data_IF_961386452091
#
_entry.id   IF_961386452091
#
_cell.length_a   1.000
_cell.length_b   1.000
_cell.length_c   1.000
_cell.angle_alpha   90.00
_cell.angle_beta   90.00
_cell.angle_gamma   90.00
#
_symmetry.space_group_name_H-M   'P 1'
#
loop_
_entity.id
_entity.type
_entity.pdbx_description
1 polymer ?
#
# COMPACT_ATOMS: atom_id res chain seq x y z
N UNK A 1 -5.19 -21.75 6.33
CA UNK A 1 -3.45 -21.26 6.85
C UNK A 1 -3.90 -20.86 8.37
N UNK A 2 -3.58 -21.71 9.25
CA UNK A 2 -3.72 -21.66 11.28
C UNK A 2 -2.54 -21.96 11.57
N UNK A 3 -2.06 -20.68 11.32
CA UNK A 3 -0.37 -21.30 12.35
C UNK A 3 -0.14 -19.67 13.39
N UNK A 4 -1.56 -18.71 13.60
CA UNK A 4 -0.92 -18.25 14.78
C UNK A 4 -2.15 -17.79 15.43
N UNK A 5 -2.23 -18.71 16.84
CA UNK A 5 -3.15 -18.36 17.49
C UNK A 5 -3.18 -16.59 17.96
N UNK A 6 -4.95 -16.43 18.10
CA UNK A 6 -5.14 -15.08 17.64
C UNK A 6 -4.85 -14.12 19.10
N UNK A 7 -4.21 -14.97 20.25
CA UNK A 7 -4.06 -14.20 21.32
C UNK A 7 -2.35 -13.56 21.02
N UNK A 8 -1.69 -14.75 20.63
CA UNK A 8 -0.35 -14.37 19.99
C UNK A 8 -0.46 -13.20 19.30
N UNK A 9 -0.55 -13.09 18.27
CA UNK A 9 -0.92 -12.27 17.26
C UNK A 9 -1.46 -10.75 18.23
N UNK A 10 -2.01 -10.88 18.91
CA UNK A 10 -2.44 -9.34 19.42
C UNK A 10 -1.75 -8.85 20.87
N UNK A 11 -0.69 -9.82 21.08
CA UNK A 11 0.20 -9.45 22.22
C UNK A 11 2.07 -8.82 21.09
N UNK A 12 1.92 -9.26 19.78
CA UNK A 12 3.11 -8.97 18.87
C UNK A 12 2.34 -7.51 18.34
N UNK A 13 1.02 -7.12 18.28
CA UNK A 13 0.79 -6.17 17.73
C UNK A 13 0.64 -4.83 18.29
N UNK A 14 0.71 -5.57 20.16
CA UNK A 14 0.59 -4.15 21.15
C UNK A 14 2.24 -3.95 21.55
N UNK A 15 3.49 -4.58 21.01
CA UNK A 15 4.89 -3.67 21.49
C UNK A 15 5.16 -3.32 20.10
N UNK A 16 5.65 -2.05 20.83
CA UNK A 16 5.90 -0.87 20.26
C UNK A 16 7.40 -1.30 19.37
N UNK A 17 8.02 -2.09 20.68
CA UNK A 17 9.71 -2.11 19.79
C UNK A 17 9.15 -3.53 18.29
N UNK A 18 8.58 -4.43 18.72
CA UNK A 18 8.41 -5.44 17.42
C UNK A 18 7.84 -4.58 16.48
N UNK A 19 6.89 -3.23 16.30
CA UNK A 19 6.64 -2.95 15.27
C UNK A 19 7.61 -1.98 14.51
N UNK A 20 8.18 -1.31 15.08
CA UNK A 20 9.77 -0.46 15.27
C UNK A 20 10.94 -1.57 13.87
N UNK A 21 11.28 -2.79 14.80
CA UNK A 21 12.20 -3.45 13.99
C UNK A 21 10.74 -3.96 12.82
N UNK A 22 10.15 -4.58 12.83
CA UNK A 22 9.45 -5.05 11.42
C UNK A 22 8.96 -3.91 10.64
N UNK A 23 9.04 -2.42 10.71
CA UNK A 23 9.19 -0.78 9.88
C UNK A 23 10.63 -1.07 9.13
N UNK A 24 11.15 -1.62 10.02
CA UNK A 24 12.64 -1.28 9.79
C UNK A 24 13.25 -2.06 8.45
N UNK A 25 12.69 -3.37 9.15
CA UNK A 25 13.11 -4.56 8.31
C UNK A 25 12.75 -4.33 6.68
N UNK A 26 10.86 -3.77 7.00
CA UNK A 26 10.48 -3.51 5.38
C UNK A 26 10.92 -2.83 4.95
N UNK A 27 11.19 -1.59 5.55
CA UNK A 27 11.90 -0.33 5.01
C UNK A 27 13.15 -0.49 3.96
N UNK A 28 14.14 -1.60 4.47
CA UNK A 28 15.49 -2.00 4.06
C UNK A 28 15.11 -3.22 3.03
N UNK A 29 14.27 -3.72 2.70
CA UNK A 29 14.16 -4.73 2.00
C UNK A 29 13.41 -4.41 0.99
N UNK A 30 12.36 -3.03 1.05
CA UNK A 30 11.87 -2.88 0.35
C UNK A 30 12.86 -1.37 -0.91
N UNK A 31 13.97 -1.05 -0.05
CA UNK A 31 14.77 0.24 -0.85
C UNK A 31 15.79 -0.82 -1.30
N UNK A 32 16.18 -2.75 -0.90
CA UNK A 32 17.01 -3.09 -1.71
C UNK A 32 16.51 -3.53 -2.79
N UNK A 33 15.01 -4.31 -2.95
CA UNK A 33 14.02 -4.64 -3.79
C UNK A 33 14.09 -3.15 -5.18
N UNK A 34 13.96 -1.80 -4.68
CA UNK A 34 13.53 -1.10 -4.99
C UNK A 34 15.13 -0.89 -6.47
N UNK A 35 16.24 -0.67 -5.98
CA UNK A 35 17.15 -0.54 -6.34
C UNK A 35 17.54 -2.11 -7.64
N UNK A 36 17.21 -3.01 -6.96
CA UNK A 36 17.47 -4.38 -7.87
C UNK A 36 16.29 -3.83 -8.89
N UNK A 37 14.98 -3.79 -8.70
CA UNK A 37 14.41 -3.67 -9.72
C UNK A 37 14.67 -2.43 -10.65
N UNK A 38 15.02 -1.46 -10.55
CA UNK A 38 15.56 -0.54 -11.45
C UNK A 38 16.51 -0.65 -11.98
N UNK A 39 17.82 -1.39 -11.66
CA UNK A 39 18.66 -1.52 -12.58
C UNK A 39 18.54 -3.15 -12.95
N UNK A 40 18.10 -3.89 -12.92
CA UNK A 40 17.40 -5.15 -13.31
C UNK A 40 16.68 -5.41 -14.57
N UNK A 41 15.60 -4.53 -14.78
CA UNK A 41 14.37 -4.55 -15.31
C UNK A 41 14.10 -2.86 -15.77
N UNK A 42 14.23 -1.93 -14.68
CA UNK A 42 13.81 -0.22 -15.85
C UNK A 42 14.98 -0.10 -16.64
N UNK A 43 15.89 -0.03 -15.88
CA UNK A 43 16.87 0.87 -16.62
C UNK A 43 17.55 0.33 -17.49
N UNK A 44 17.78 -1.48 -17.88
CA UNK A 44 17.92 -1.80 -19.26
C UNK A 44 16.31 -1.86 -20.44
N UNK A 45 15.43 -1.86 -20.27
CA UNK A 45 14.44 -1.46 -20.78
C UNK A 45 13.88 -0.22 -21.36
N UNK A 46 14.33 0.53 -20.53
CA UNK A 46 14.59 1.90 -20.36
C UNK A 46 12.78 2.29 -20.40
N UNK A 47 12.42 1.98 -19.14
CA UNK A 47 11.14 1.88 -18.94
C UNK A 47 10.74 3.00 -17.81
N UNK A 48 9.99 3.83 -17.74
CA UNK A 48 9.81 4.87 -17.16
C UNK A 48 8.75 4.54 -15.66
N UNK A 49 9.24 4.83 -14.89
CA UNK A 49 9.01 4.36 -13.50
C UNK A 49 7.46 5.65 -13.22
N UNK A 50 6.99 5.48 -11.98
CA UNK A 50 5.70 6.47 -11.92
C UNK A 50 6.35 7.10 -10.50
N UNK A 51 5.42 8.58 -10.26
CA UNK A 51 6.45 9.63 -9.19
C UNK A 51 7.38 9.94 -10.09
N UNK A 52 8.11 10.28 -8.56
CA UNK A 52 9.39 10.89 -8.26
C UNK A 52 10.71 10.24 -9.11
N UNK A 53 10.09 9.15 -8.39
CA UNK A 53 11.01 7.84 -8.84
C UNK A 53 11.31 8.09 -10.79
N UNK A 54 9.71 7.90 -11.39
CA UNK A 54 9.74 8.63 -12.68
C UNK A 54 10.35 9.61 -13.22
N UNK A 55 10.20 10.25 -12.50
CA UNK A 55 10.54 11.82 -12.45
C UNK A 55 11.88 12.13 -12.55
N UNK A 56 12.72 11.22 -11.85
CA UNK A 56 14.10 11.08 -11.62
C UNK A 56 15.06 10.36 -12.73
N UNK A 57 14.67 9.58 -13.31
CA UNK A 57 14.53 8.62 -14.43
C UNK A 57 14.62 9.77 -15.72
N UNK A 58 13.45 10.39 -16.12
CA UNK A 58 12.97 11.06 -17.36
C UNK A 58 14.23 12.41 -17.20
N UNK A 59 14.44 12.87 -15.77
CA UNK A 59 15.60 14.10 -16.00
C UNK A 59 16.79 13.35 -16.11
N UNK A 60 17.40 12.28 -15.43
CA UNK A 60 18.50 11.20 -15.62
C UNK A 60 18.94 11.40 -17.56
N UNK A 61 17.18 10.58 -17.93
CA UNK A 61 17.88 10.36 -19.77
C UNK A 61 17.69 11.65 -20.02
N UNK A 62 17.40 12.91 -19.84
CA UNK A 62 17.01 13.99 -20.54
C UNK A 62 18.75 14.46 -20.48
N UNK A 63 19.17 14.43 -19.33
CA UNK A 63 20.35 15.16 -19.05
C UNK A 63 21.42 14.39 -19.70
N UNK A 64 21.13 12.93 -20.32
CA UNK A 64 22.05 12.14 -20.85
C UNK A 64 22.23 12.53 -22.43
N UNK A 65 20.87 13.58 -22.78
CA UNK A 65 21.41 13.86 -24.24
C UNK A 65 21.84 15.28 -24.62
N UNK A 66 22.22 15.86 -23.26
CA UNK A 66 22.77 17.09 -23.61
C UNK A 66 24.11 16.52 -22.74
N UNK A 67 24.55 15.09 -22.30
CA UNK A 67 26.06 14.52 -22.13
C UNK A 67 26.20 15.47 -20.95
N UNK A 68 25.24 15.66 -19.83
CA UNK A 68 25.42 15.31 -18.05
C UNK A 68 24.78 14.58 -17.49
N UNK A 69 25.68 13.69 -16.82
CA UNK A 69 25.26 12.92 -16.32
C UNK A 69 24.65 13.28 -14.40
N UNK A 70 23.47 12.78 -14.37
CA UNK A 70 22.39 13.35 -13.22
C UNK A 70 22.75 11.44 -12.46
N UNK A 71 22.72 11.33 -11.19
CA UNK A 71 22.35 10.39 -10.68
C UNK A 71 21.15 10.15 -10.12
N UNK A 72 20.45 9.96 -10.47
CA UNK A 72 18.94 9.08 -10.51
C UNK A 72 18.62 8.74 -8.83
N UNK A 73 20.29 8.34 -8.39
CA UNK A 73 19.73 8.00 -6.42
C UNK A 73 19.53 9.90 -5.84
N UNK A 74 20.45 10.50 -6.58
CA UNK A 74 20.62 12.06 -5.91
C UNK A 74 19.07 12.99 -6.23
N UNK A 75 18.84 12.89 -7.07
CA UNK A 75 17.44 13.40 -7.69
C UNK A 75 16.10 12.83 -7.17
N UNK A 76 16.23 11.85 -6.60
CA UNK A 76 14.99 10.97 -6.12
C UNK A 76 15.08 11.47 -4.45
N UNK A 77 16.49 11.67 -3.86
CA UNK A 77 16.64 12.33 -2.68
C UNK A 77 16.16 14.22 -2.42
N UNK A 78 16.48 15.01 -3.72
CA UNK A 78 16.42 16.44 -3.89
C UNK A 78 14.83 16.25 -4.00
N UNK A 79 14.18 15.42 -4.61
CA UNK A 79 12.68 15.93 -5.11
C UNK A 79 12.02 15.30 -3.66
N UNK A 80 12.15 14.13 -2.87
CA UNK A 80 11.29 13.86 -1.73
C UNK A 80 11.75 14.82 -0.84
N UNK A 81 12.79 15.64 -0.25
CA UNK A 81 13.18 15.95 1.16
C UNK A 81 12.13 17.27 1.23
N UNK A 82 12.30 18.31 0.28
CA UNK A 82 11.03 19.38 -0.17
C UNK A 82 9.52 18.51 0.44
N UNK A 83 9.14 17.83 -0.18
CA UNK A 83 8.11 17.42 0.21
C UNK A 83 7.86 16.66 1.67
N UNK A 84 8.52 15.58 1.92
CA UNK A 84 8.51 15.59 3.12
C UNK A 84 8.39 16.31 4.38
N UNK A 85 9.30 17.71 4.17
CA UNK A 85 9.35 18.50 5.00
C UNK A 85 7.64 19.51 5.19
N UNK A 86 6.91 19.57 3.99
CA UNK A 86 6.09 20.47 3.89
C UNK A 86 5.02 19.46 4.79
N UNK A 87 4.76 17.96 3.96
CA UNK A 87 4.13 17.10 4.42
C UNK A 87 3.80 16.42 5.67
N UNK A 88 4.98 17.00 6.75
CA UNK A 88 5.74 16.47 7.88
C UNK A 88 5.00 16.92 8.64
N UNK A 89 3.75 17.71 9.08
CA UNK A 89 2.57 18.45 9.78
C UNK A 89 1.39 17.69 9.20
N UNK A 90 0.82 17.14 8.19
CA UNK A 90 -0.30 16.84 7.68
C UNK A 90 -0.61 15.42 7.55
N UNK A 91 0.70 14.46 8.00
CA UNK A 91 0.95 12.62 8.48
C UNK A 91 1.43 12.70 9.24
N UNK A 92 1.19 11.35 9.83
CA UNK A 92 1.87 11.03 11.08
C UNK A 92 3.20 11.20 11.08
N UNK A 93 4.14 11.58 12.26
CA UNK A 93 5.32 11.91 12.32
C UNK A 93 6.32 10.78 11.91
N UNK A 94 5.19 8.87 12.38
CA UNK A 94 6.20 8.19 12.13
C UNK A 94 6.02 7.70 10.84
N UNK A 95 5.25 7.65 10.01
CA UNK A 95 4.79 7.50 9.04
C UNK A 95 6.07 8.52 8.08
N UNK A 96 6.01 9.67 8.02
CA UNK A 96 6.98 10.40 7.61
C UNK A 96 8.36 10.04 7.50
N UNK A 97 8.83 9.82 9.16
CA UNK A 97 10.51 9.46 9.50
C UNK A 97 10.80 8.28 8.61
N UNK A 98 10.00 6.90 8.47
CA UNK A 98 10.15 5.57 7.78
C UNK A 98 9.99 6.07 6.34
N UNK A 99 9.46 6.79 5.53
CA UNK A 99 9.20 7.21 4.27
C UNK A 99 10.64 8.18 4.14
N UNK A 100 11.24 8.89 5.24
CA UNK A 100 12.53 9.65 4.28
C UNK A 100 13.57 8.69 4.68
N UNK A 101 13.90 8.00 5.95
CA UNK A 101 14.49 6.37 5.71
C UNK A 101 14.48 5.53 4.45
N UNK A 102 13.26 5.08 4.16
CA UNK A 102 12.88 4.46 2.74
C UNK A 102 13.87 5.05 1.66
N UNK A 103 13.26 6.50 1.27
CA UNK A 103 14.04 7.15 0.09
C UNK A 103 15.37 7.44 0.32
N UNK A 104 16.20 7.48 1.79
CA UNK A 104 17.66 7.75 1.72
C UNK A 104 18.17 5.94 1.50
N UNK A 105 17.62 4.98 2.15
CA UNK A 105 18.15 3.36 2.12
C UNK A 105 17.85 3.03 0.28
N UNK A 106 16.86 3.61 -0.03
CA UNK A 106 16.81 3.09 -1.56
C UNK A 106 17.78 3.93 -2.28
N UNK A 107 17.58 5.18 -2.39
CA UNK A 107 18.71 5.97 -3.03
C UNK A 107 20.10 5.39 -2.73
N UNK A 108 20.51 4.72 -1.28
CA UNK A 108 21.53 4.63 -1.21
C UNK A 108 22.12 3.06 -1.60
N UNK A 109 21.46 1.78 -1.61
CA UNK A 109 21.49 0.70 -2.39
C UNK A 109 21.38 1.26 -3.89
N UNK A 110 20.63 2.18 -5.06
CA UNK A 110 20.59 2.78 -5.84
C UNK A 110 22.35 3.20 -6.66
N UNK A 111 22.92 3.52 -5.52
CA UNK A 111 24.30 3.94 -5.82
C UNK A 111 25.30 3.18 -5.96
N UNK A 112 25.21 2.33 -4.36
CA UNK A 112 25.94 1.30 -4.26
C UNK A 112 26.27 -0.24 -5.13
N UNK A 113 25.11 -0.41 -5.13
CA UNK A 113 24.52 -1.58 -5.43
C UNK A 113 24.73 -1.69 -7.22
N UNK A 114 25.80 -2.31 -7.77
CA UNK A 114 25.39 -2.89 -9.40
C UNK A 114 25.12 -4.20 -9.55
N UNK A 115 24.05 -4.69 -10.77
CA UNK A 115 23.41 -5.53 -11.01
C UNK A 115 23.40 -5.64 -12.54
N UNK A 116 23.83 -7.02 -13.09
CA UNK A 116 23.05 -7.44 -14.32
C UNK A 116 21.89 -7.28 -14.68
N UNK A 117 21.88 -6.94 -16.06
CA UNK A 117 20.03 -7.20 -16.21
C UNK A 117 20.12 -8.90 -16.50
N UNK A 118 18.87 -9.20 -16.14
CA UNK A 118 18.44 -10.45 -16.12
C UNK A 118 17.97 -11.10 -17.85
N UNK A 119 17.68 -10.04 -18.18
CA UNK A 119 16.35 -10.26 -19.62
C UNK A 119 17.06 -8.94 -20.81
N UNK A 120 18.03 -9.52 -21.42
CA UNK A 120 18.87 -8.30 -22.07
C UNK A 120 18.05 -8.10 -23.52
N UNK A 121 17.13 -9.23 -24.19
CA UNK A 121 17.01 -9.01 -25.36
C UNK A 121 15.35 -9.15 -25.08
N UNK A 122 14.78 -9.38 -23.98
CA UNK A 122 13.54 -9.51 -23.36
C UNK A 122 12.77 -8.19 -23.01
N UNK A 123 12.34 -6.99 -23.39
CA UNK A 123 11.59 -5.69 -22.98
C UNK A 123 10.08 -6.40 -22.14
N UNK A 124 9.77 -7.07 -22.72
CA UNK A 124 8.23 -7.54 -22.11
C UNK A 124 8.69 -8.66 -21.10
N UNK A 125 9.54 -9.56 -20.54
CA UNK A 125 9.70 -10.01 -19.62
C UNK A 125 10.68 -9.30 -18.59
N UNK A 126 11.36 -7.94 -19.14
CA UNK A 126 11.43 -6.82 -17.63
C UNK A 126 10.25 -5.54 -17.30
N UNK A 127 9.36 -5.63 -18.22
CA UNK A 127 7.98 -5.07 -17.80
C UNK A 127 7.33 -6.04 -16.95
N UNK A 128 6.77 -7.36 -17.00
CA UNK A 128 6.06 -7.91 -16.31
C UNK A 128 7.20 -8.69 -14.76
N UNK A 129 8.10 -8.92 -14.79
CA UNK A 129 8.75 -8.82 -13.72
C UNK A 129 9.16 -7.80 -13.14
N UNK A 130 9.58 -6.65 -13.42
CA UNK A 130 9.53 -5.36 -13.34
C UNK A 130 8.96 -4.79 -12.34
N UNK A 131 7.12 -4.68 -13.14
CA UNK A 131 6.00 -4.39 -12.76
C UNK A 131 5.66 -5.25 -11.35
N UNK A 132 5.87 -6.38 -11.34
CA UNK A 132 5.72 -7.08 -10.14
C UNK A 132 6.53 -6.68 -8.87
N UNK A 133 7.94 -7.16 -8.91
CA UNK A 133 8.61 -6.10 -8.34
C UNK A 133 8.69 -5.30 -7.70
N UNK A 134 8.17 -3.94 -8.68
CA UNK A 134 7.78 -2.71 -8.66
C UNK A 134 6.46 -2.54 -7.23
N UNK A 135 5.67 -3.08 -7.60
CA UNK A 135 4.59 -3.69 -7.52
C UNK A 135 4.66 -4.24 -5.47
N UNK A 136 5.38 -5.11 -5.51
CA UNK A 136 6.18 -5.88 -4.08
C UNK A 136 6.57 -4.80 -3.13
N UNK A 137 7.71 -4.36 -3.73
CA UNK A 137 8.70 -3.41 -3.08
C UNK A 137 7.89 -1.73 -2.41
N UNK A 138 6.92 -1.69 -3.02
CA UNK A 138 5.97 -0.70 -2.67
C UNK A 138 4.62 -0.96 -1.92
N UNK A 139 3.92 -2.43 -2.02
CA UNK A 139 3.57 -2.48 -1.07
C UNK A 139 4.31 -3.03 0.31
N UNK A 140 5.35 -3.71 0.17
CA UNK A 140 6.21 -4.03 0.98
C UNK A 140 6.51 -2.78 2.30
N UNK A 141 6.74 -1.47 1.80
CA UNK A 141 7.08 0.00 2.48
C UNK A 141 5.76 0.36 2.96
N UNK A 142 4.36 -0.14 2.64
CA UNK A 142 3.54 0.68 2.71
C UNK A 142 3.12 -0.16 4.35
N UNK A 143 3.32 -1.61 4.00
CA UNK A 143 3.20 -2.13 5.41
C UNK A 143 3.74 -2.09 6.19
N UNK A 144 5.13 -1.40 5.96
CA UNK A 144 6.23 -1.17 6.92
C UNK A 144 5.84 0.18 7.47
N UNK A 145 4.41 0.64 7.07
CA UNK A 145 4.49 2.57 7.44
C UNK A 145 5.49 3.20 6.66
N UNK A 146 5.40 3.30 5.76
CA UNK A 146 6.63 3.98 4.93
C UNK A 146 5.89 4.10 3.46
N UNK A 147 6.13 5.42 2.52
CA UNK A 147 6.41 5.32 1.30
C UNK A 147 7.34 5.51 1.01
N UNK A 148 7.72 4.69 -0.44
CA UNK A 148 8.77 4.86 -1.67
C UNK A 148 9.05 6.12 -1.74
N UNK A 149 8.38 7.37 -1.26
CA UNK A 149 8.47 8.69 -1.95
C UNK A 149 7.58 8.87 -3.17
N UNK A 150 7.47 10.19 -3.63
CA UNK A 150 6.97 11.02 -4.34
C UNK A 150 5.54 11.48 -4.67
N UNK A 151 4.66 11.07 -5.38
CA UNK A 151 3.33 11.62 -5.37
C UNK A 151 2.23 11.08 -4.48
N UNK A 152 2.86 9.83 -4.14
CA UNK A 152 1.99 8.60 -2.77
C UNK A 152 1.99 9.66 -1.50
N UNK A 153 3.20 10.22 -1.72
CA UNK A 153 3.41 11.41 -0.12
C UNK A 153 2.65 12.43 0.08
N UNK A 154 2.41 12.99 -1.46
CA UNK A 154 1.63 14.37 -1.85
C UNK A 154 0.03 13.84 -1.35
N UNK A 155 -0.48 12.80 -1.79
CA UNK A 155 -1.63 12.26 -2.18
C UNK A 155 -2.59 12.04 -0.58
N UNK A 156 -1.72 11.34 -0.20
CA UNK A 156 -1.76 10.91 1.67
C UNK A 156 -1.78 12.70 2.11
N UNK A 157 -0.87 13.37 1.87
CA UNK A 157 -1.16 14.40 2.67
C UNK A 157 -2.09 15.45 2.22
N UNK A 158 -3.10 15.65 0.85
CA UNK A 158 -4.22 16.07 0.65
C UNK A 158 -4.81 15.80 0.92
N UNK A 159 -5.16 14.06 1.26
CA UNK A 159 -6.54 13.68 1.52
C UNK A 159 -6.57 13.56 2.99
N UNK A 160 -5.54 13.50 3.83
CA UNK A 160 -5.53 14.22 5.16
C UNK A 160 -5.81 15.03 5.54
N UNK A 161 -5.72 16.15 4.78
CA UNK A 161 -5.59 17.75 5.31
C UNK A 161 -7.60 18.56 4.70
N UNK A 162 -7.28 17.67 3.73
CA UNK A 162 -8.78 18.15 3.09
C UNK A 162 -10.07 17.38 2.74
N UNK A 163 -9.83 16.07 3.04
CA UNK A 163 -10.61 15.08 2.86
C UNK A 163 -11.03 14.82 2.00
N UNK A 164 -10.38 14.64 0.62
CA UNK A 164 -11.02 14.60 -0.39
C UNK A 164 -9.27 13.89 -1.40
N UNK A 165 -9.58 12.98 -2.34
CA UNK A 165 -8.99 12.29 -2.83
C UNK A 165 -8.46 12.75 -3.90
N UNK A 166 -7.15 12.60 -4.23
CA UNK A 166 -6.09 13.35 -5.35
C UNK A 166 -5.60 12.25 -6.32
N UNK A 167 -6.54 11.04 -6.30
CA UNK A 167 -6.08 10.22 -7.25
C UNK A 167 -6.23 10.31 -8.98
N UNK A 168 -7.02 11.65 -8.91
CA UNK A 168 -6.90 12.10 -10.73
C UNK A 168 -5.87 12.95 -10.96
N UNK A 169 -5.61 13.66 -10.06
CA UNK A 169 -4.37 14.43 -9.75
C UNK A 169 -3.05 13.96 -10.31
N UNK A 170 -2.57 12.77 -9.45
CA UNK A 170 -1.72 11.57 -9.50
C UNK A 170 -1.80 11.00 -10.81
N UNK A 171 -2.79 10.52 -11.27
CA UNK A 171 -2.84 9.67 -12.81
C UNK A 171 -2.88 10.78 -13.84
N UNK A 172 -3.06 12.43 -13.80
CA UNK A 172 -3.04 12.90 -14.65
C UNK A 172 -1.49 13.69 -14.84
N UNK A 173 -0.42 13.32 -13.52
CA UNK A 173 0.69 13.66 -13.21
C UNK A 173 1.44 13.04 -14.44
N UNK A 174 0.91 11.20 -13.68
CA UNK A 174 2.27 10.15 -14.73
C UNK A 174 1.81 10.33 -15.64
N UNK A 175 0.50 10.63 -16.50
CA UNK A 175 0.34 10.62 -18.05
C UNK A 175 0.83 11.44 -18.82
N UNK A 176 0.84 12.75 -18.32
CA UNK A 176 2.30 13.67 -18.74
C UNK A 176 3.29 13.33 -18.83
N UNK A 177 3.82 12.77 -17.70
CA UNK A 177 5.36 12.11 -17.83
C UNK A 177 5.56 11.08 -19.12
N UNK A 178 4.47 10.13 -19.10
CA UNK A 178 4.22 9.39 -20.06
C UNK A 178 4.17 10.02 -21.09
N UNK A 179 3.55 10.89 -21.38
CA UNK A 179 3.41 11.72 -22.96
C UNK A 179 4.91 12.44 -23.28
N UNK A 180 5.53 13.20 -22.46
CA UNK A 180 6.96 13.86 -22.57
C UNK A 180 7.85 12.64 -23.19
N UNK A 181 7.89 11.48 -22.30
CA UNK A 181 8.64 10.73 -22.12
C UNK A 181 8.72 9.59 -23.65
N UNK A 182 7.02 9.30 -23.94
CA UNK A 182 6.80 9.01 -25.32
C UNK A 182 7.54 9.84 -26.72
N UNK A 183 7.17 11.16 -26.44
CA UNK A 183 7.68 11.84 -27.56
C UNK A 183 8.69 11.92 -27.60
N UNK A 184 9.80 12.34 -26.36
CA UNK A 184 11.49 12.46 -26.18
C UNK A 184 12.12 10.83 -26.74
N UNK A 185 11.77 9.96 -26.24
CA UNK A 185 12.66 8.56 -26.29
C UNK A 185 11.96 7.52 -26.98
N UNK A 186 10.33 7.71 -27.89
CA UNK A 186 9.99 7.00 -28.43
C UNK A 186 8.16 5.87 -27.88
N UNK A 187 7.39 6.25 -28.65
CA UNK A 187 6.40 5.54 -28.09
C UNK A 187 6.47 4.18 -27.91
N UNK A 188 7.29 3.89 -28.38
CA UNK A 188 7.29 1.94 -27.88
C UNK A 188 7.59 1.93 -26.30
N UNK A 189 8.81 2.67 -25.58
CA UNK A 189 9.10 2.47 -24.76
C UNK A 189 7.96 3.12 -24.02
N UNK A 190 6.80 4.17 -24.04
CA UNK A 190 6.00 4.86 -23.51
C UNK A 190 4.96 3.43 -23.32
N UNK A 191 4.64 2.55 -24.28
CA UNK A 191 3.50 2.05 -23.91
C UNK A 191 4.18 0.82 -22.89
N UNK A 192 5.28 0.35 -23.42
CA UNK A 192 5.82 -0.73 -21.96
C UNK A 192 5.91 -0.06 -21.10
N UNK A 193 6.16 1.05 -20.59
CA UNK A 193 5.69 1.51 -19.53
C UNK A 193 4.69 2.02 -18.83
N UNK A 194 3.75 2.13 -19.68
CA UNK A 194 2.29 1.83 -19.18
C UNK A 194 1.91 0.45 -18.94
N UNK A 195 2.49 -0.27 -19.55
CA UNK A 195 1.95 -2.35 -19.04
C UNK A 195 2.63 -2.02 -17.73
N UNK A 196 4.14 -1.52 -17.62
CA UNK A 196 4.93 -2.24 -16.60
C UNK A 196 4.06 -1.34 -15.24
N UNK A 197 3.58 -0.04 -15.11
CA UNK A 197 3.22 1.03 -14.26
C UNK A 197 1.08 -0.19 -13.85
N UNK A 198 0.61 -0.61 -15.00
CA UNK A 198 -0.31 -0.86 -14.76
C UNK A 198 0.08 -2.14 -13.76
N UNK A 199 0.61 -3.15 -13.96
CA UNK A 199 1.17 -4.42 -13.38
C UNK A 199 1.44 -4.01 -12.35
N UNK A 200 2.01 -2.81 -12.04
CA UNK A 200 2.91 -2.24 -10.86
C UNK A 200 1.82 -2.19 -9.62
N UNK A 201 0.34 -1.49 -10.25
CA UNK A 201 -0.75 -0.49 -9.43
C UNK A 201 -1.74 -2.06 -8.90
N UNK A 202 -1.53 -2.85 -10.05
CA UNK A 202 -2.29 -4.13 -9.65
C UNK A 202 -1.74 -5.10 -8.76
N UNK A 203 -0.77 -5.14 -8.43
CA UNK A 203 -0.38 -5.59 -7.59
C UNK A 203 -0.20 -5.02 -6.13
N UNK A 204 0.09 -3.82 -6.14
CA UNK A 204 0.23 -2.69 -4.84
C UNK A 204 -1.17 -2.85 -4.49
N UNK A 205 -2.60 -2.54 -5.52
CA UNK A 205 -4.11 -2.82 -5.01
C UNK A 205 -4.57 -4.18 -4.04
N UNK A 206 -3.52 -5.51 -5.05
CA UNK A 206 -3.83 -6.91 -4.09
C UNK A 206 -3.20 -6.82 -2.94
N UNK A 207 -2.23 -6.35 -2.48
CA UNK A 207 -1.23 -6.68 -1.42
C UNK A 207 -1.80 -5.23 -0.51
N UNK A 208 -2.05 -4.06 -0.81
CA UNK A 208 -1.55 -3.27 -0.09
C UNK A 208 -3.55 -2.81 0.14
N UNK A 209 -4.07 -3.37 1.17
CA UNK A 209 -5.77 -3.55 1.46
C UNK A 209 -5.96 -2.68 2.60
N UNK A 210 -4.68 -2.13 3.51
CA UNK A 210 -4.92 -1.51 4.67
C UNK A 210 -6.12 -1.01 5.15
N UNK A 211 -6.76 -0.12 4.16
CA UNK A 211 -7.81 1.13 4.34
C UNK A 211 -8.93 0.37 3.38
N UNK A 212 -8.86 -0.70 3.33
CA UNK A 212 -10.48 -1.18 2.58
C UNK A 212 -11.25 -1.80 3.62
N UNK A 213 -12.40 -0.97 3.55
CA UNK A 213 -13.67 -0.97 4.03
C UNK A 213 -14.32 -3.04 4.03
N UNK A 214 -14.64 -3.38 4.85
CA UNK A 214 -15.29 -4.82 5.04
C UNK A 214 -16.28 -4.97 5.80
N UNK A 215 -17.54 -5.49 5.12
CA UNK A 215 -18.42 -6.01 5.99
C UNK A 215 -18.66 -6.76 6.50
N UNK A 216 -18.84 -6.92 8.08
CA UNK A 216 -19.23 -8.52 8.55
C UNK A 216 -20.51 -9.14 8.40
N UNK A 217 -20.74 -9.69 8.13
CA UNK A 217 -22.33 -10.33 8.42
C UNK A 217 -22.01 -11.52 9.63
N UNK A 218 -22.92 -11.49 10.43
CA UNK A 218 -22.82 -12.99 11.41
C UNK A 218 -23.80 -13.18 11.71
N UNK A 219 -24.20 -14.37 11.80
CA UNK A 219 -25.51 -15.18 11.79
C UNK A 219 -24.87 -16.11 13.13
N UNK A 220 -25.79 -15.45 14.02
CA UNK A 220 -25.51 -16.44 15.75
C UNK A 220 -26.76 -16.85 16.67
N UNK A 221 -26.60 -17.60 17.69
CA UNK A 221 -27.87 -17.56 18.28
C UNK A 221 -28.01 -16.95 19.52
N UNK A 222 -27.06 -15.73 20.00
CA UNK A 222 -26.76 -15.28 20.75
C UNK A 222 -26.12 -13.85 20.67
N UNK A 223 -27.02 -13.19 20.26
CA UNK A 223 -27.28 -11.99 19.17
C UNK A 223 -26.39 -10.47 20.25
N UNK A 224 -27.14 -10.81 21.64
CA UNK A 224 -26.71 -9.84 21.96
C UNK A 224 -25.16 -9.79 22.89
N UNK A 225 -25.14 -10.95 23.23
CA UNK A 225 -23.56 -11.58 23.69
C UNK A 225 -22.12 -11.35 22.62
N UNK A 226 -22.78 -11.26 21.91
CA UNK A 226 -21.73 -11.42 20.71
C UNK A 226 -21.68 -9.48 20.25
N UNK A 227 -22.84 -8.82 20.59
CA UNK A 227 -22.88 -7.38 20.10
C UNK A 227 -22.12 -7.05 20.84
N UNK A 228 -22.15 -7.20 22.52
CA UNK A 228 -21.19 -6.73 23.67
C UNK A 228 -19.76 -6.84 23.28
N UNK A 229 -19.65 -7.97 23.50
CA UNK A 229 -18.21 -8.99 23.31
C UNK A 229 -17.52 -7.77 22.26
N UNK A 230 -18.19 -7.48 21.08
CA UNK A 230 -17.57 -6.94 19.68
C UNK A 230 -17.57 -5.11 20.10
N UNK A 231 -18.96 -4.38 20.86
CA UNK A 231 -18.63 -3.53 21.12
C UNK A 231 -17.14 -3.21 22.46
N UNK A 232 -17.24 -4.19 23.00
CA UNK A 232 -15.83 -3.41 24.32
C UNK A 232 -14.60 -3.76 23.33
N UNK A 233 -14.26 -4.17 21.84
CA UNK A 233 -12.97 -4.42 21.49
C UNK A 233 -12.90 -3.51 20.21
N UNK A 234 -14.12 -3.23 19.49
CA UNK A 234 -13.99 -2.63 17.93
C UNK A 234 -15.10 -1.30 18.15
N UNK A 235 -14.35 -0.17 17.63
CA UNK A 235 -15.16 1.09 18.04
C UNK A 235 -15.93 1.27 16.96
N UNK A 236 -16.55 0.52 16.27
CA UNK A 236 -17.59 0.68 14.88
C UNK A 236 -19.00 -0.22 15.47
N UNK A 237 -20.05 0.94 14.87
CA UNK A 237 -21.56 0.32 15.04
C UNK A 237 -21.47 -1.05 14.32
N UNK A 238 -22.57 -1.73 15.08
CA UNK A 238 -22.75 -2.96 14.80
C UNK A 238 -24.24 -2.49 14.82
N UNK A 239 -25.41 -3.94 13.28
CA UNK A 239 -26.96 -3.54 13.43
C UNK A 239 -27.10 -5.16 14.05
N UNK A 240 -28.42 -5.17 14.37
CA UNK A 240 -29.10 -6.70 15.06
C UNK A 240 -30.30 -6.95 14.19
N UNK A 241 -30.53 -8.15 13.72
CA UNK A 241 -31.70 -8.25 12.78
C UNK A 241 -32.53 -9.50 13.56
N UNK A 242 -33.83 -9.68 14.21
CA UNK A 242 -33.76 -10.98 14.30
C UNK A 242 -34.19 -12.01 13.05
N UNK A 243 -33.90 -12.86 12.51
CA UNK A 243 -34.00 -13.80 11.41
C UNK A 243 -34.70 -15.07 12.09
N UNK A 244 -35.18 -16.16 11.27
CA UNK A 244 -35.38 -17.55 11.24
C UNK A 244 -35.16 -18.58 10.08
N UNK A 245 -33.65 -19.44 10.73
CA UNK A 245 -33.37 -20.10 10.11
C UNK A 245 -33.90 -20.47 9.30
N UNK A 246 -33.49 -21.11 7.71
CA UNK A 246 -34.70 -21.65 7.39
C UNK A 246 -34.54 -22.79 7.32
N UNK A 247 -33.51 -23.67 7.81
CA UNK A 247 -33.83 -25.14 8.08
C UNK A 247 -33.91 -25.57 9.03
N UNK A 248 -33.33 -25.02 10.21
CA UNK A 248 -33.65 -25.27 11.58
C UNK A 248 -34.91 -24.72 12.21
N UNK A 249 -35.77 -23.77 10.93
CA UNK A 249 -37.05 -23.11 12.64
C UNK A 249 -36.70 -22.40 13.69
N UNK A 250 -35.66 -22.44 13.84
CA UNK A 250 -35.30 -21.62 15.49
C UNK A 250 -34.99 -20.27 15.09
N UNK A 251 -35.11 -19.01 16.02
CA UNK A 251 -34.42 -18.06 15.99
C UNK A 251 -33.16 -17.77 16.01
N UNK A 252 -32.39 -16.79 15.31
CA UNK A 252 -31.21 -16.19 15.36
C UNK A 252 -31.27 -14.97 15.24
N UNK A 253 -29.59 -14.65 14.92
CA UNK A 253 -29.51 -12.88 14.89
C UNK A 253 -28.73 -12.35 13.33
N UNK A 254 -29.46 -11.75 12.97
CA UNK A 254 -28.19 -11.43 11.66
C UNK A 254 -27.67 -10.23 11.98
N UNK A 255 -26.11 -10.26 12.45
CA UNK A 255 -25.46 -8.68 12.95
C UNK A 255 -24.81 -8.36 11.57
N UNK A 256 -25.06 -7.50 11.32
CA UNK A 256 -23.49 -6.40 10.65
C UNK A 256 -23.08 -5.13 10.69
N UNK A 257 -21.86 -4.95 10.23
CA UNK A 257 -20.68 -4.35 10.63
C UNK A 257 -20.09 -3.85 9.77
N UNK A 258 -19.64 -2.57 9.42
CA UNK A 258 -18.84 -2.33 8.55
C UNK A 258 -17.55 -1.66 9.21
N UNK A 259 -16.00 -2.10 8.84
CA UNK A 259 -15.41 -1.88 10.11
C UNK A 259 -13.61 -2.41 8.28
N UNK A 260 -12.89 -1.75 9.22
CA UNK A 260 -11.31 -1.65 8.51
C UNK A 260 -10.60 -3.23 8.25
N UNK A 261 -10.38 -3.77 6.78
CA UNK A 261 -9.62 -4.63 6.87
C UNK A 261 -8.79 -5.40 8.06
N UNK A 262 -8.02 -4.54 8.48
CA UNK A 262 -6.96 -4.66 9.80
C UNK A 262 -7.76 -4.98 10.90
N UNK A 263 -8.77 -4.64 11.26
CA UNK A 263 -9.80 -4.45 12.26
C UNK A 263 -10.30 -6.41 11.88
N UNK A 264 -10.72 -6.70 11.09
CA UNK A 264 -10.88 -8.02 10.79
C UNK A 264 -10.86 -9.27 11.78
N UNK A 265 -9.38 -9.32 11.77
CA UNK A 265 -8.84 -10.49 12.61
C UNK A 265 -9.30 -10.08 14.24
N UNK A 266 -9.12 -9.42 14.49
CA UNK A 266 -9.54 -8.85 16.38
C UNK A 266 -10.93 -8.93 16.11
N UNK A 267 -12.00 -8.52 15.01
CA UNK A 267 -13.25 -8.61 15.83
C UNK A 267 -14.07 -10.37 15.35
N UNK A 268 -13.43 -11.20 14.32
CA UNK A 268 -13.57 -12.27 14.23
C UNK A 268 -12.79 -13.01 15.24
N UNK A 269 -12.07 -12.94 16.17
CA UNK A 269 -11.51 -13.50 16.83
C UNK A 269 -12.39 -13.25 18.35
N UNK A 270 -12.80 -12.31 18.65
CA UNK A 270 -14.04 -11.83 19.70
C UNK A 270 -15.20 -12.28 19.24
N UNK A 271 -15.52 -12.33 17.85
CA UNK A 271 -16.83 -12.98 18.18
C UNK A 271 -17.09 -14.47 17.90
N UNK A 272 -15.79 -15.40 17.50
CA UNK A 272 -15.69 -16.52 18.02
C UNK A 272 -15.71 -16.59 19.35
N UNK A 273 -15.11 -16.11 19.79
CA UNK A 273 -14.85 -16.51 21.94
C UNK A 273 -16.23 -16.34 22.24
N UNK A 274 -17.19 -15.44 21.94
CA UNK A 274 -18.59 -15.31 22.02
C UNK A 274 -19.51 -16.39 21.44
N UNK A 275 -19.61 -16.80 20.82
CA UNK A 275 -20.20 -18.09 19.98
C UNK A 275 -18.91 -18.35 18.84
N UNK A 276 -18.82 -19.71 18.99
CA UNK A 276 -17.75 -20.19 18.52
C UNK A 276 -18.56 -20.69 17.24
N UNK A 277 -19.75 -21.01 17.30
CA UNK A 277 -20.63 -21.50 16.14
C UNK A 277 -21.07 -20.40 14.90
N UNK A 278 -20.49 -19.17 15.73
CA UNK A 278 -21.40 -18.29 15.24
C UNK A 278 -20.75 -18.20 13.56
N UNK A 279 -21.56 -17.95 12.12
CA UNK A 279 -20.90 -18.14 11.04
C UNK A 279 -20.65 -16.77 10.82
N UNK A 280 -19.66 -16.52 9.99
CA UNK A 280 -18.71 -14.88 9.30
C UNK A 280 -19.00 -14.79 8.28
N UNK A 281 -19.64 -14.48 6.95
CA UNK A 281 -19.38 -13.87 5.94
C UNK A 281 -18.66 -12.29 5.60
N UNK A 282 -17.67 -12.46 5.36
CA UNK A 282 -16.68 -11.51 5.02
C UNK A 282 -16.56 -10.61 3.51
N UNK A 283 -16.99 -9.58 3.16
CA UNK A 283 -17.55 -8.62 1.97
C UNK A 283 -16.68 -7.90 1.56
N UNK A 284 -16.15 -7.62 0.94
CA UNK A 284 -15.36 -6.30 0.54
C UNK A 284 -16.51 -5.13 0.41
N UNK A 285 -16.54 -3.95 0.93
CA UNK A 285 -17.19 -2.29 0.92
C UNK A 285 -16.73 -1.76 -0.33
N UNK A 286 -17.07 -1.58 -1.19
CA UNK A 286 -16.76 -0.82 -2.31
C UNK A 286 -17.17 1.04 -1.64
N UNK A 287 -17.86 1.27 -1.51
CA UNK A 287 -18.38 2.53 -1.08
C UNK A 287 -18.92 2.44 0.55
N UNK A 288 -18.43 3.25 1.24
CA UNK A 288 -19.45 3.74 2.72
C UNK A 288 -19.80 5.08 2.68
N UNK A 289 -20.61 5.39 2.73
CA UNK A 289 -21.44 7.21 3.08
C UNK A 289 -21.18 6.84 4.74
N UNK A 290 -20.90 7.68 5.53
CA UNK A 290 -21.11 7.89 6.90
C UNK A 290 -19.92 8.30 7.31
N UNK A 291 -20.27 8.63 8.86
CA UNK A 291 -18.87 8.71 9.64
C UNK A 291 -18.58 7.46 9.96
N UNK A 292 -17.35 7.15 9.71
CA UNK A 292 -16.03 6.14 9.91
C UNK A 292 -15.26 6.36 10.80
N UNK A 293 -14.80 5.65 12.16
CA UNK A 293 -13.94 5.52 13.02
C UNK A 293 -12.56 5.62 12.53
N UNK A 294 -11.58 6.38 12.56
CA UNK A 294 -10.20 5.37 12.28
C UNK A 294 -9.46 5.54 12.94
N UNK A 295 -8.78 5.11 13.70
CA UNK A 295 -7.53 5.04 14.61
C UNK A 295 -6.30 6.06 14.38
N UNK A 296 -6.13 6.54 15.05
CA UNK A 296 -4.82 7.90 14.92
C UNK A 296 -3.72 6.57 14.91
N UNK A 297 -2.88 7.06 13.81
CA UNK A 297 -1.82 6.03 13.67
C UNK A 297 -0.62 6.46 14.43
#
# INVERSE_FOLDING_TARGET
MSFLNPSSYRKYRKNKMIRHVLSLLAVVISGFLQAFTLKVFIQPSNLLSSGFLGVSILMNQIAELFGVELSISMLLIMLNIPVAILCYRGISPRFTFYSILQVFVGSFFIRVLNFEPLFVEDTMLNVIFGGVLNGLYVSLALKGNASTGGMDFVALYVSNRNGKTIWQEVFLFNTALLLIFGALFGWKHAGYSIIFQYISTKVISTFHQRYHKVTLQITTRYGEDVMDAYLKTVRHGISCVEAIGGFSRERMYLLHTVLSSYEVIDAVAVIKEADPRAIINQISTENFYGRFHREPE
#
